data_IF_613283990683
#
_entry.id   IF_613283990683
#
_cell.length_a   1.000
_cell.length_b   1.000
_cell.length_c   1.000
_cell.angle_alpha   90.00
_cell.angle_beta   90.00
_cell.angle_gamma   90.00
#
_symmetry.space_group_name_H-M   'P 1'
#
loop_
_entity.id
_entity.type
_entity.pdbx_description
1 polymer ?
#
# COMPACT_ATOMS: atom_id res chain seq x y z
N UNK A 1 27.71 -2.14 6.07
CA UNK A 1 27.76 -0.70 7.16
C UNK A 1 26.42 -0.94 8.27
N UNK A 2 26.32 -0.78 9.35
CA UNK A 2 25.17 -0.91 10.42
C UNK A 2 24.47 0.25 9.87
N UNK A 3 23.13 -0.74 9.14
CA UNK A 3 21.39 -0.05 8.81
C UNK A 3 21.10 0.85 10.22
N UNK A 4 21.21 2.04 10.68
CA UNK A 4 20.61 2.62 11.83
C UNK A 4 19.31 1.91 12.12
N UNK A 5 19.36 2.12 13.44
CA UNK A 5 17.62 0.81 13.60
C UNK A 5 16.36 1.99 12.84
N UNK A 6 16.36 3.40 12.41
CA UNK A 6 15.49 3.78 11.97
C UNK A 6 15.18 3.21 10.61
N UNK A 7 16.39 3.16 9.76
CA UNK A 7 15.90 2.25 8.26
C UNK A 7 15.11 0.90 8.48
N UNK A 8 15.38 0.03 9.72
CA UNK A 8 14.99 -1.01 9.69
C UNK A 8 13.66 -1.10 10.11
N UNK A 9 13.76 0.14 10.96
CA UNK A 9 11.64 0.42 11.50
C UNK A 9 11.30 1.00 10.54
N UNK A 10 11.58 1.87 9.48
CA UNK A 10 10.21 1.84 8.57
C UNK A 10 10.64 0.90 7.19
N UNK A 11 11.40 0.19 7.25
CA UNK A 11 11.34 -1.04 6.53
C UNK A 11 10.59 -1.91 7.04
N UNK A 12 10.61 -2.28 7.91
CA UNK A 12 9.40 -3.25 9.06
C UNK A 12 8.05 -2.81 8.68
N UNK A 13 7.93 -1.62 9.03
CA UNK A 13 6.46 -1.14 8.92
C UNK A 13 5.79 -0.84 7.10
N UNK A 14 7.01 -0.38 6.56
CA UNK A 14 6.40 -0.37 5.23
C UNK A 14 6.10 -1.79 4.85
N UNK A 15 6.70 -3.06 4.84
CA UNK A 15 6.51 -3.91 4.70
C UNK A 15 5.20 -4.74 5.40
N UNK A 16 4.94 -4.56 6.78
CA UNK A 16 3.10 -4.72 7.63
C UNK A 16 2.43 -3.48 6.52
N UNK A 17 2.49 -2.62 6.33
CA UNK A 17 1.87 -2.11 5.30
C UNK A 17 1.18 -2.32 4.18
N UNK A 18 2.04 -2.72 3.40
CA UNK A 18 2.04 -3.62 1.84
C UNK A 18 1.48 -4.99 2.44
N UNK A 19 1.38 -5.88 3.30
CA UNK A 19 0.72 -6.59 3.68
C UNK A 19 -0.77 -6.41 4.32
N UNK A 20 -0.80 -5.81 5.04
CA UNK A 20 -2.22 -5.23 5.26
C UNK A 20 -3.04 -5.09 4.07
N UNK A 21 -2.37 -3.87 2.96
CA UNK A 21 -3.17 -4.10 1.81
C UNK A 21 -3.54 -4.90 1.06
N UNK A 22 -2.52 -5.67 1.25
CA UNK A 22 -2.61 -7.21 0.36
C UNK A 22 -3.94 -7.59 0.99
N UNK A 23 -3.95 -8.15 1.84
CA UNK A 23 -5.11 -8.30 3.10
C UNK A 23 -6.37 -8.08 2.76
N UNK A 24 -6.54 -6.60 2.70
CA UNK A 24 -7.70 -5.45 2.53
C UNK A 24 -8.05 -6.06 0.92
N UNK A 25 -7.34 -5.96 -0.15
CA UNK A 25 -7.43 -6.18 -1.30
C UNK A 25 -7.62 -7.76 -1.75
N UNK A 26 -7.58 -8.81 -0.85
CA UNK A 26 -8.07 -10.11 -1.07
C UNK A 26 -9.31 -9.94 -0.52
N UNK A 27 -9.46 -9.21 0.74
CA UNK A 27 -10.98 -9.45 0.95
C UNK A 27 -11.48 -8.63 0.15
N UNK A 28 -11.41 -7.46 -0.04
CA UNK A 28 -12.51 -6.78 -1.49
C UNK A 28 -12.55 -7.77 -2.70
N UNK A 29 -11.49 -8.55 -2.94
CA UNK A 29 -11.97 -9.08 -4.15
C UNK A 29 -13.01 -9.96 -4.01
N UNK A 30 -12.50 -10.90 -2.28
CA UNK A 30 -13.30 -12.20 -2.32
C UNK A 30 -14.87 -11.40 -2.17
N UNK A 31 -15.41 -10.48 -1.46
CA UNK A 31 -16.64 -10.02 -1.00
C UNK A 31 -17.03 -9.31 -2.50
N UNK A 32 -16.34 -8.64 -3.70
CA UNK A 32 -16.83 -8.16 -4.47
C UNK A 32 -16.95 -9.52 -5.28
N UNK A 33 -16.60 -10.33 -5.35
CA UNK A 33 -16.85 -11.76 -6.17
C UNK A 33 -18.22 -12.39 -6.08
N UNK A 34 -18.39 -12.27 -4.37
CA UNK A 34 -19.41 -12.58 -3.96
C UNK A 34 -20.80 -11.90 -4.47
N UNK A 35 -20.90 -10.45 -4.25
CA UNK A 35 -21.96 -9.68 -4.29
C UNK A 35 -22.11 -10.18 -6.22
N UNK A 36 -21.02 -10.15 -7.10
CA UNK A 36 -21.47 -9.98 -8.30
C UNK A 36 -21.79 -11.48 -8.69
N UNK A 37 -21.69 -12.33 -7.92
CA UNK A 37 -22.22 -14.16 -8.23
C UNK A 37 -23.91 -13.96 -7.45
N UNK A 38 -23.83 -13.47 -6.38
CA UNK A 38 -25.37 -13.72 -5.46
C UNK A 38 -26.47 -12.25 -6.96
N UNK A 39 -25.69 -11.59 -7.77
CA UNK A 39 -26.41 -10.77 -8.43
C UNK A 39 -26.17 -11.29 -9.78
N UNK A 40 -25.83 -12.12 -10.32
CA UNK A 40 -25.70 -12.91 -11.76
C UNK A 40 -27.18 -13.86 -11.72
N UNK A 41 -27.77 -13.98 -10.82
CA UNK A 41 -29.14 -14.46 -10.78
C UNK A 41 -30.36 -13.96 -11.25
N UNK A 42 -30.30 -12.28 -11.57
CA UNK A 42 -30.77 -11.47 -11.85
C UNK A 42 -30.13 -10.80 -12.57
N UNK A 43 -30.56 -10.28 -14.05
CA UNK A 43 -29.76 -9.74 -15.39
C UNK A 43 -29.68 -8.23 -14.53
N UNK A 44 -28.29 -7.66 -14.14
CA UNK A 44 -28.30 -6.40 -13.75
C UNK A 44 -26.54 -5.80 -13.37
N UNK A 45 -26.01 -5.10 -14.46
CA UNK A 45 -24.80 -4.26 -14.18
C UNK A 45 -25.45 -3.48 -13.28
N UNK A 46 -24.75 -4.38 -11.90
CA UNK A 46 -24.71 -3.88 -10.75
C UNK A 46 -23.60 -3.11 -10.07
N UNK A 47 -23.65 -1.55 -10.28
CA UNK A 47 -21.90 -0.53 -10.08
C UNK A 47 -21.53 -0.99 -9.46
N UNK A 48 -22.30 -0.82 -7.97
CA UNK A 48 -21.65 -1.72 -6.36
C UNK A 48 -20.87 -2.57 -6.58
N UNK A 49 -21.00 -3.77 -6.92
CA UNK A 49 -20.51 -5.06 -7.65
C UNK A 49 -18.98 -4.92 -8.40
N UNK A 50 -19.03 -4.15 -9.51
CA UNK A 50 -18.48 -3.71 -10.25
C UNK A 50 -17.00 -2.49 -9.74
N UNK A 51 -17.53 -1.50 -8.88
CA UNK A 51 -16.86 -0.33 -8.44
C UNK A 51 -16.22 -1.39 -7.11
N UNK A 52 -16.35 -2.33 -6.29
CA UNK A 52 -15.75 -3.05 -5.44
C UNK A 52 -15.34 -3.59 -5.73
N UNK A 53 -14.70 -4.56 -7.11
CA UNK A 53 -13.95 -5.33 -7.32
C UNK A 53 -13.22 -4.25 -7.72
N UNK A 54 -13.04 -3.24 -9.35
CA UNK A 54 -12.23 -2.38 -9.58
C UNK A 54 -10.96 -1.42 -8.44
N UNK A 55 -11.58 -1.14 -7.18
CA UNK A 55 -11.14 -0.54 -5.62
C UNK A 55 -10.55 -1.40 -5.68
N UNK A 56 -10.55 -2.89 -5.04
CA UNK A 56 -10.04 -3.79 -4.44
C UNK A 56 -8.54 -4.68 -5.21
N UNK A 57 -8.75 -4.56 -6.72
CA UNK A 57 -7.58 -4.35 -7.83
C UNK A 57 -6.61 -3.28 -7.81
N UNK A 58 -7.28 -2.15 -7.79
CA UNK A 58 -5.89 -0.65 -7.05
C UNK A 58 -5.88 -1.00 -6.75
N UNK A 59 -6.10 -1.17 -5.13
CA UNK A 59 -5.32 -1.52 -3.78
C UNK A 59 -4.31 -3.01 -3.78
N UNK A 60 -4.83 -3.84 -4.55
CA UNK A 60 -3.68 -4.81 -5.01
C UNK A 60 -2.42 -4.44 -5.86
N UNK A 61 -2.50 -3.43 -6.72
CA UNK A 61 -1.61 -3.58 -7.24
C UNK A 61 -0.55 -2.37 -6.32
N UNK A 62 -1.21 -1.42 -5.75
CA UNK A 62 -0.72 -0.88 -4.88
C UNK A 62 0.42 -1.41 -3.69
N UNK A 63 -0.44 -1.94 -3.20
CA UNK A 63 0.33 -3.24 -2.42
C UNK A 63 1.75 -4.52 -2.66
N UNK A 64 1.42 -4.35 -4.32
CA UNK A 64 2.29 -4.89 -4.77
C UNK A 64 3.21 -4.34 -5.83
N UNK A 65 3.25 -3.35 -6.15
CA UNK A 65 4.11 -1.85 -6.50
C UNK A 65 4.99 -1.46 -4.77
N UNK A 66 4.34 -1.12 -3.65
CA UNK A 66 5.32 -1.40 -2.24
C UNK A 66 6.13 -2.49 -2.05
N UNK A 67 5.91 -3.22 -2.13
CA UNK A 67 6.78 -4.87 -2.08
C UNK A 67 7.34 -4.71 -3.21
N UNK A 68 7.15 -4.36 -4.21
CA UNK A 68 8.60 -4.28 -5.61
C UNK A 68 9.25 -2.82 -4.99
N UNK A 69 9.15 -2.01 -4.85
CA UNK A 69 10.03 -0.76 -4.58
C UNK A 69 11.08 -1.05 -3.12
N UNK A 70 10.26 -2.22 -1.92
CA UNK A 70 10.90 -1.89 -1.33
C UNK A 70 12.18 -2.72 -1.00
N UNK A 71 12.81 -3.16 -1.96
CA UNK A 71 14.22 -3.71 -1.62
C UNK A 71 14.79 -2.85 -2.36
N UNK A 72 14.74 -2.02 -3.21
CA UNK A 72 15.13 -0.73 -3.67
C UNK A 72 15.46 0.25 -2.66
N UNK A 73 14.35 0.69 -1.70
CA UNK A 73 14.61 1.37 -0.40
C UNK A 73 15.70 1.26 0.60
N UNK A 74 15.37 -0.71 0.47
CA UNK A 74 16.64 -1.23 1.03
C UNK A 74 18.11 -0.66 0.70
N UNK A 75 17.97 -0.90 -0.52
CA UNK A 75 19.19 -0.45 -0.98
C UNK A 75 20.13 0.90 -1.32
N UNK A 76 18.83 1.72 -0.55
CA UNK A 76 19.60 3.33 -0.33
C UNK A 76 19.12 3.96 -1.72
N UNK A 77 18.52 3.79 -2.65
CA UNK A 77 18.30 4.67 -4.16
C UNK A 77 17.59 5.45 -3.86
N UNK A 78 17.99 6.68 -4.18
CA UNK A 78 17.44 8.21 -3.87
C UNK A 78 15.94 8.44 -4.23
N UNK A 79 15.74 7.54 -5.20
CA UNK A 79 14.73 7.40 -6.66
C UNK A 79 13.67 7.07 -6.15
N UNK A 80 14.24 5.93 -4.99
CA UNK A 80 13.31 4.81 -4.44
C UNK A 80 12.46 5.40 -3.29
N UNK A 81 12.86 6.62 -2.58
CA UNK A 81 12.07 7.34 -1.37
C UNK A 81 10.86 8.07 -2.15
N UNK A 82 10.86 8.14 -3.73
CA UNK A 82 9.81 9.28 -4.42
C UNK A 82 8.94 8.42 -4.83
N UNK A 83 9.51 7.09 -4.92
CA UNK A 83 8.76 6.21 -5.67
C UNK A 83 7.50 5.77 -4.38
N UNK A 84 8.30 5.48 -3.19
CA UNK A 84 7.41 4.80 -2.22
C UNK A 84 6.86 6.08 -1.44
N UNK A 85 6.77 7.45 -1.96
CA UNK A 85 5.93 8.22 -1.10
C UNK A 85 4.97 8.32 -2.10
N UNK A 86 5.29 8.59 -3.58
CA UNK A 86 3.91 8.01 -4.79
C UNK A 86 2.97 6.99 -3.96
N UNK A 87 3.31 5.67 -4.36
CA UNK A 87 2.51 4.71 -3.83
C UNK A 87 2.12 4.98 -2.21
N UNK A 88 2.44 5.61 -1.61
CA UNK A 88 1.79 5.71 -0.26
C UNK A 88 0.98 6.60 -0.71
N UNK A 89 1.03 8.20 -1.11
CA UNK A 89 0.15 8.73 -1.11
C UNK A 89 -1.25 8.09 -1.77
N UNK A 90 -0.84 7.34 -3.34
CA UNK A 90 -1.90 6.41 -3.85
C UNK A 90 -2.78 5.65 -2.64
N UNK A 91 -1.83 5.19 -2.31
CA UNK A 91 -2.71 4.20 -1.30
C UNK A 91 -4.02 4.78 -0.15
N UNK A 92 -3.18 6.36 0.52
CA UNK A 92 -3.94 6.82 1.06
C UNK A 92 -5.33 7.09 0.67
N UNK A 93 -4.98 7.64 -0.95
CA UNK A 93 -5.96 8.31 -1.95
C UNK A 93 -7.06 7.06 -1.91
N UNK A 94 -6.45 5.66 -2.00
CA UNK A 94 -7.25 4.80 -2.48
C UNK A 94 -8.21 4.25 -1.04
N UNK A 95 -7.78 4.53 -0.04
CA UNK A 95 -8.26 3.97 1.53
C UNK A 95 -9.59 4.55 1.72
N UNK A 96 -9.11 6.17 0.98
CA UNK A 96 -10.28 7.06 1.64
C UNK A 96 -11.33 7.09 0.65
N UNK A 97 -11.31 6.38 -0.67
CA UNK A 97 -12.46 6.39 -1.34
C UNK A 97 -13.40 4.62 -1.27
N UNK A 98 -12.42 4.14 -0.76
CA UNK A 98 -13.05 2.53 0.16
C UNK A 98 -13.86 2.81 1.42
N UNK A 99 -13.18 3.94 2.28
CA UNK A 99 -14.24 3.28 3.75
C UNK A 99 -13.53 2.15 4.34
N UNK A 100 -12.84 1.83 4.20
CA UNK A 100 -11.90 0.48 4.54
C UNK A 100 -11.20 0.70 6.07
N UNK A 101 -11.80 -0.44 6.70
CA UNK A 101 -11.02 -0.26 8.16
C UNK A 101 -9.70 -0.09 7.80
N UNK A 102 -9.45 -1.36 6.99
CA UNK A 102 -8.12 -2.21 7.20
C UNK A 102 -7.22 -0.90 6.19
N UNK A 103 -7.66 -0.49 4.71
CA UNK A 103 -6.58 0.39 3.86
C UNK A 103 -6.56 1.75 4.44
N UNK A 104 -7.48 2.29 5.87
CA UNK A 104 -7.29 3.52 6.51
C UNK A 104 -5.92 3.15 7.19
N UNK A 105 -5.91 1.49 8.56
CA UNK A 105 -4.74 1.29 9.14
C UNK A 105 -3.76 1.12 8.31
N UNK A 106 -4.01 0.68 6.96
CA UNK A 106 -2.63 0.13 6.15
C UNK A 106 -2.27 1.87 5.63
N UNK A 107 -2.81 2.42 5.53
CA UNK A 107 -2.24 4.06 4.70
C UNK A 107 -1.66 4.76 6.57
N UNK A 108 -1.97 4.63 7.56
CA UNK A 108 -1.55 5.19 8.83
C UNK A 108 -0.13 5.02 8.74
N UNK A 109 0.23 3.54 8.56
CA UNK A 109 1.16 3.00 9.24
C UNK A 109 2.34 3.35 7.82
N UNK A 110 1.74 3.28 6.75
CA UNK A 110 2.75 3.69 5.67
C UNK A 110 2.75 5.52 5.71
N UNK A 111 2.17 6.01 6.15
CA UNK A 111 2.79 7.48 6.28
C UNK A 111 3.40 7.80 7.66
N UNK A 112 3.13 7.05 8.51
CA UNK A 112 4.06 7.10 9.66
C UNK A 112 5.96 6.42 9.29
N UNK A 113 5.57 5.35 8.49
CA UNK A 113 6.70 4.47 7.73
C UNK A 113 7.45 5.86 6.84
N UNK A 114 7.11 6.66 6.08
CA UNK A 114 7.07 7.89 5.16
C UNK A 114 8.12 8.96 6.07
N UNK A 115 7.27 8.96 7.18
CA UNK A 115 7.89 10.14 8.00
C UNK A 115 9.09 9.81 8.74
N UNK A 116 9.34 8.40 9.05
CA UNK A 116 10.54 7.68 9.78
C UNK A 116 11.62 7.77 8.18
N UNK A 117 11.29 6.94 7.01
CA UNK A 117 11.90 6.71 5.79
C UNK A 117 12.70 8.85 5.70
N UNK A 118 12.15 9.85 5.58
CA UNK A 118 12.66 11.17 5.45
C UNK A 118 13.15 12.21 6.69
N UNK A 119 13.65 11.25 8.01
CA UNK A 119 14.14 11.94 9.26
C UNK A 119 15.45 12.25 8.69
N UNK A 120 16.50 12.89 8.99
CA UNK A 120 17.32 13.20 8.73
C UNK A 120 18.57 12.28 8.88
N UNK A 121 18.25 11.05 9.93
CA UNK A 121 19.33 10.42 10.31
C UNK A 121 19.30 9.14 9.37
N UNK A 122 18.29 9.13 8.49
CA UNK A 122 18.35 8.86 7.13
C UNK A 122 18.76 8.91 5.60
N UNK A 123 19.23 10.39 5.40
CA UNK A 123 19.57 10.71 4.40
C UNK A 123 20.89 10.46 4.30
N UNK A 124 21.90 10.26 5.11
CA UNK A 124 23.02 9.50 4.70
C UNK A 124 23.16 8.36 4.15
N UNK A 125 21.99 7.46 4.31
CA UNK A 125 21.76 6.36 3.56
C UNK A 125 21.63 6.40 2.29
N UNK A 126 20.66 7.21 2.14
CA UNK A 126 20.18 7.55 0.55
C UNK A 126 21.42 8.84 -0.36
N UNK A 127 22.24 9.19 0.44
CA UNK A 127 23.34 10.31 -0.12
C UNK A 127 24.10 9.44 -1.19
N UNK A 128 24.48 8.05 -1.39
CA UNK A 128 25.44 7.68 -1.78
C UNK A 128 25.38 6.50 -2.99
N UNK A 129 23.76 6.82 -3.24
CA UNK A 129 23.13 6.21 -4.85
C UNK A 129 23.08 7.31 -5.58
#
# INVERSE_FOLDING_TARGET
MPTSTAVKASCSMLLIGAILELIAAVIGLSTGIMALSATSAADSDDPVAASLIAFAAVTLIIGVAQLFVLPKVRGGLGWARIAMTAIVVLGLASAILNFGLLPLLASVIGVVALVLLWLPTTNSHFRKG
#
